data_IF_020872002006
#
_entry.id   IF_020872002006
#
_cell.length_a   1.000
_cell.length_b   1.000
_cell.length_c   1.000
_cell.angle_alpha   90.00
_cell.angle_beta   90.00
_cell.angle_gamma   90.00
#
_symmetry.space_group_name_H-M   'P 1'
#
loop_
_entity.id
_entity.type
_entity.pdbx_description
1 polymer ?
#
# COMPACT_ATOMS: atom_id res chain seq x y z
N UNK A 1 -7.32 -56.52 1.01
CA UNK A 1 -6.22 -55.85 1.83
C UNK A 1 -5.85 -54.84 1.06
N UNK A 2 -5.81 -53.66 1.16
CA UNK A 2 -4.66 -52.03 0.79
C UNK A 2 -3.71 -52.32 1.54
N UNK A 3 -2.46 -52.47 0.49
CA UNK A 3 -1.32 -52.07 0.95
C UNK A 3 -0.71 -50.86 1.15
N UNK A 4 -0.91 -50.58 2.55
CA UNK A 4 -0.43 -49.01 3.14
C UNK A 4 1.02 -48.99 3.07
N UNK A 5 0.90 -48.59 1.98
CA UNK A 5 2.38 -48.21 1.41
C UNK A 5 3.04 -46.90 2.49
N UNK A 6 3.76 -47.54 3.12
CA UNK A 6 4.78 -46.62 4.62
C UNK A 6 5.48 -45.64 4.34
N UNK A 7 4.47 -44.28 4.15
CA UNK A 7 5.68 -43.45 3.48
C UNK A 7 5.79 -41.74 4.54
N UNK A 8 6.78 -40.88 4.61
CA UNK A 8 6.45 -39.58 4.80
C UNK A 8 6.68 -39.02 4.31
N UNK A 9 6.85 -37.36 4.35
CA UNK A 9 6.73 -36.12 4.44
C UNK A 9 8.15 -35.64 5.12
N UNK A 10 9.21 -35.13 4.04
CA UNK A 10 10.68 -34.13 4.34
C UNK A 10 10.37 -33.06 3.18
N UNK A 11 11.29 -31.64 4.24
CA UNK A 11 11.67 -30.77 2.98
C UNK A 11 12.40 -31.22 1.96
N UNK A 12 12.30 -30.74 0.45
CA UNK A 12 13.07 -31.61 -0.67
C UNK A 12 12.84 -29.86 -1.16
N UNK A 13 14.73 -29.92 -2.08
CA UNK A 13 15.05 -28.98 -2.63
C UNK A 13 15.17 -29.28 -4.65
N UNK A 14 13.64 -28.97 -5.41
CA UNK A 14 13.58 -29.07 -6.82
C UNK A 14 13.99 -27.76 -7.18
N UNK A 15 14.61 -27.90 -8.63
CA UNK A 15 14.56 -26.55 -9.37
C UNK A 15 13.58 -26.71 -10.60
N UNK A 16 12.27 -25.77 -10.60
CA UNK A 16 11.24 -25.13 -11.60
C UNK A 16 12.21 -24.28 -12.63
N UNK A 17 11.68 -24.74 -14.37
CA UNK A 17 11.80 -24.27 -15.18
C UNK A 17 10.84 -23.52 -15.51
N UNK A 18 10.90 -22.12 -15.51
CA UNK A 18 9.35 -21.54 -16.05
C UNK A 18 10.00 -20.42 -17.14
N UNK A 19 9.38 -20.66 -18.23
CA UNK A 19 9.66 -19.68 -19.47
C UNK A 19 11.22 -19.16 -19.57
N UNK A 20 12.29 -20.44 -19.57
CA UNK A 20 13.47 -20.17 -19.33
C UNK A 20 14.33 -19.74 -18.35
N UNK A 21 13.35 -19.25 -17.18
CA UNK A 21 14.21 -18.91 -16.01
C UNK A 21 14.27 -20.22 -15.08
N UNK A 22 15.04 -20.36 -13.74
CA UNK A 22 15.08 -21.81 -13.15
C UNK A 22 15.03 -21.28 -11.60
N UNK A 23 14.16 -21.76 -11.06
CA UNK A 23 13.76 -21.06 -9.41
C UNK A 23 13.62 -22.48 -8.76
N UNK A 24 14.81 -22.20 -7.66
CA UNK A 24 15.13 -23.39 -6.66
C UNK A 24 14.39 -22.96 -5.41
N UNK A 25 13.58 -24.54 -5.50
CA UNK A 25 12.55 -24.18 -4.00
C UNK A 25 12.42 -25.43 -3.38
N UNK A 26 12.61 -25.55 -1.89
CA UNK A 26 12.25 -26.00 -0.60
C UNK A 26 11.31 -26.20 -0.13
N UNK A 27 10.41 -27.43 -0.94
CA UNK A 27 9.19 -27.89 -0.30
C UNK A 27 8.73 -28.94 0.43
N UNK A 28 7.66 -29.53 1.20
CA UNK A 28 7.51 -30.67 1.79
C UNK A 28 7.30 -31.51 0.39
N UNK A 29 8.41 -33.04 -0.17
CA UNK A 29 7.48 -33.79 -0.61
C UNK A 29 7.53 -35.13 0.20
N UNK A 30 6.98 -35.98 -0.59
CA UNK A 30 6.85 -37.65 -0.24
C UNK A 30 7.49 -38.46 -0.15
N UNK A 31 7.87 -39.42 0.40
CA UNK A 31 8.78 -40.49 0.61
C UNK A 31 8.59 -41.81 0.49
N UNK A 32 8.69 -42.63 0.28
CA UNK A 32 8.76 -44.51 0.48
C UNK A 32 9.64 -44.46 1.83
N UNK A 33 8.98 -45.06 2.87
CA UNK A 33 10.02 -45.29 3.97
C UNK A 33 10.36 -46.49 3.60
N UNK A 34 10.65 -47.53 3.17
CA UNK A 34 11.64 -47.98 2.91
C UNK A 34 12.81 -47.99 1.85
N UNK A 35 12.43 -47.27 0.66
CA UNK A 35 13.38 -46.99 -0.84
C UNK A 35 13.95 -45.50 -0.35
N UNK A 36 13.85 -44.57 0.73
CA UNK A 36 13.68 -43.38 0.42
C UNK A 36 13.59 -42.67 -0.99
N UNK A 37 13.21 -43.35 -1.84
CA UNK A 37 12.25 -42.42 -2.99
C UNK A 37 11.52 -41.56 -2.88
N UNK A 38 11.82 -40.20 -3.74
CA UNK A 38 10.66 -39.28 -3.99
C UNK A 38 9.45 -40.11 -4.34
N UNK A 39 8.02 -39.56 -3.74
CA UNK A 39 6.85 -40.67 -4.46
C UNK A 39 5.99 -38.88 -5.19
N UNK A 40 5.20 -39.40 -6.27
CA UNK A 40 4.32 -38.29 -6.92
C UNK A 40 3.15 -38.22 -5.46
N UNK A 41 2.77 -36.93 -5.35
CA UNK A 41 2.12 -36.22 -4.56
C UNK A 41 1.57 -34.96 -4.92
N UNK A 42 0.23 -35.66 -5.69
CA UNK A 42 -0.40 -34.22 -6.11
C UNK A 42 -0.45 -33.19 -5.33
N UNK A 43 -0.81 -32.91 -4.09
CA UNK A 43 -0.68 -31.67 -3.49
C UNK A 43 0.23 -30.86 -3.12
N UNK A 44 1.29 -31.87 -2.64
CA UNK A 44 2.53 -31.86 -2.59
C UNK A 44 3.50 -30.94 -3.34
N UNK A 45 2.87 -31.43 -4.96
CA UNK A 45 3.76 -31.06 -5.75
C UNK A 45 3.30 -29.93 -6.60
N UNK A 46 2.12 -29.74 -6.43
CA UNK A 46 1.47 -28.36 -6.96
C UNK A 46 1.85 -26.80 -5.95
N UNK A 47 1.93 -27.15 -4.38
CA UNK A 47 2.41 -26.01 -3.87
C UNK A 47 4.02 -25.82 -3.96
N UNK A 48 4.47 -27.04 -4.64
CA UNK A 48 5.86 -27.04 -5.03
C UNK A 48 6.40 -25.65 -6.14
N UNK A 49 5.13 -26.00 -7.00
CA UNK A 49 5.54 -25.67 -7.91
C UNK A 49 4.68 -24.24 -7.97
N UNK A 50 3.34 -24.05 -7.04
CA UNK A 50 2.86 -22.41 -7.17
C UNK A 50 3.94 -21.91 -5.97
N UNK A 51 4.82 -22.01 -5.57
CA UNK A 51 6.11 -21.64 -4.75
C UNK A 51 7.07 -20.96 -6.32
N UNK A 52 7.20 -21.57 -6.91
CA UNK A 52 8.26 -21.46 -8.33
C UNK A 52 7.60 -20.36 -8.79
N UNK A 53 6.07 -20.36 -9.03
CA UNK A 53 5.11 -19.53 -9.94
C UNK A 53 5.10 -18.34 -9.43
N UNK A 54 5.64 -18.20 -7.73
CA UNK A 54 5.25 -17.00 -7.29
C UNK A 54 6.91 -16.30 -7.20
N UNK A 55 7.80 -17.06 -7.22
CA UNK A 55 9.38 -16.34 -7.15
C UNK A 55 9.02 -15.98 -9.17
N UNK A 56 8.59 -16.36 -9.60
CA UNK A 56 8.48 -16.14 -11.04
C UNK A 56 8.00 -14.59 -11.29
N UNK A 57 6.87 -14.55 -10.46
CA UNK A 57 5.84 -13.19 -10.63
C UNK A 57 6.91 -12.07 -9.35
N UNK A 58 7.08 -12.33 -8.83
CA UNK A 58 7.69 -11.53 -8.31
C UNK A 58 9.10 -10.96 -8.99
N UNK A 59 10.08 -11.67 -9.81
CA UNK A 59 11.03 -11.60 -10.31
C UNK A 59 10.43 -10.01 -11.50
N UNK A 60 9.19 -10.89 -11.77
CA UNK A 60 9.15 -10.46 -13.37
C UNK A 60 7.50 -9.61 -13.15
N UNK A 61 7.04 -8.94 -11.69
CA UNK A 61 6.31 -7.89 -11.02
C UNK A 61 5.07 -8.61 -11.53
N UNK A 62 4.69 -9.62 -11.63
CA UNK A 62 3.62 -9.93 -12.29
C UNK A 62 2.18 -9.72 -11.53
N UNK A 63 1.19 -9.74 -11.49
CA UNK A 63 -0.25 -9.84 -10.76
C UNK A 63 -0.45 -11.61 -10.34
N UNK A 64 -0.55 -11.71 -8.70
CA UNK A 64 -0.79 -13.30 -8.46
C UNK A 64 -2.63 -13.13 -9.01
N UNK A 65 -3.03 -14.40 -8.88
CA UNK A 65 -4.46 -14.99 -9.10
C UNK A 65 -5.30 -14.07 -7.60
N UNK A 66 -4.57 -14.07 -6.77
CA UNK A 66 -5.78 -13.72 -5.49
C UNK A 66 -6.07 -12.13 -5.90
N UNK A 67 -4.38 -11.05 -6.36
CA UNK A 67 -4.87 -9.84 -6.60
C UNK A 67 -6.18 -9.79 -7.97
N UNK A 68 -6.03 -10.24 -8.53
CA UNK A 68 -6.82 -10.06 -9.99
C UNK A 68 -8.68 -10.56 -9.25
N UNK A 69 -8.64 -11.51 -8.79
CA UNK A 69 -9.94 -12.06 -8.29
C UNK A 69 -10.35 -11.18 -7.23
N UNK A 70 -9.66 -10.45 -6.04
CA UNK A 70 -9.81 -9.34 -5.19
C UNK A 70 -10.22 -8.33 -5.88
N UNK A 71 -9.90 -8.18 -6.90
CA UNK A 71 -9.76 -6.75 -7.36
C UNK A 71 -11.04 -6.90 -8.67
N UNK A 72 -11.66 -8.05 -9.28
CA UNK A 72 -12.11 -8.16 -9.99
C UNK A 72 -14.03 -8.34 -8.68
N UNK A 73 -13.42 -8.82 -7.76
CA UNK A 73 -14.37 -8.91 -6.66
C UNK A 73 -14.73 -7.73 -5.73
N UNK A 74 -13.64 -6.96 -6.23
CA UNK A 74 -14.17 -5.48 -5.26
C UNK A 74 -14.93 -4.65 -6.26
N UNK A 75 -14.97 -4.83 -7.50
CA UNK A 75 -15.60 -4.28 -8.67
C UNK A 75 -17.20 -5.36 -8.34
N UNK A 76 -17.84 -6.09 -7.73
CA UNK A 76 -19.04 -6.67 -7.78
C UNK A 76 -19.06 -7.39 -9.39
N UNK A 77 -17.83 -7.76 -10.44
CA UNK A 77 -18.03 -8.36 -11.06
C UNK A 77 -17.93 -9.92 -11.34
N UNK A 78 -18.43 -10.57 -11.99
CA UNK A 78 -18.25 -11.98 -12.69
C UNK A 78 -17.20 -11.98 -13.33
N UNK A 79 -16.75 -13.43 -13.30
CA UNK A 79 -15.42 -13.52 -14.09
C UNK A 79 -15.58 -13.73 -15.75
N UNK A 80 -16.86 -13.25 -16.24
CA UNK A 80 -17.66 -12.81 -17.96
C UNK A 80 -17.66 -11.37 -18.18
N UNK A 81 -18.43 -10.79 -16.78
CA UNK A 81 -18.11 -9.45 -16.23
C UNK A 81 -16.81 -8.50 -16.36
N UNK A 82 -16.06 -8.95 -16.01
CA UNK A 82 -14.67 -8.80 -15.78
C UNK A 82 -14.05 -8.63 -16.92
N UNK A 83 -14.29 -9.60 -17.87
CA UNK A 83 -13.63 -10.17 -19.06
C UNK A 83 -13.98 -9.32 -20.19
N UNK A 84 -15.29 -8.48 -20.38
CA UNK A 84 -16.10 -7.90 -21.35
C UNK A 84 -15.49 -6.53 -20.83
N UNK A 85 -15.18 -6.45 -19.84
CA UNK A 85 -14.63 -4.94 -18.71
C UNK A 85 -13.11 -4.81 -19.07
N UNK A 86 -12.61 -5.93 -19.56
CA UNK A 86 -10.88 -5.85 -19.95
C UNK A 86 -10.97 -5.96 -21.73
N UNK A 87 -11.41 -6.39 -22.23
CA UNK A 87 -11.68 -6.66 -23.56
C UNK A 87 -11.09 -8.01 -23.71
N UNK A 88 -11.06 -9.03 -23.21
CA UNK A 88 -10.17 -10.02 -22.79
C UNK A 88 -11.77 -11.36 -23.15
N UNK A 89 -11.02 -13.07 -23.28
CA UNK A 89 -12.15 -13.59 -23.17
C UNK A 89 -12.25 -14.24 -21.93
N UNK A 90 -13.33 -14.64 -21.64
CA UNK A 90 -14.17 -15.30 -20.46
C UNK A 90 -12.78 -16.32 -19.64
N UNK A 91 -12.68 -17.13 -20.83
CA UNK A 91 -11.80 -18.34 -20.47
C UNK A 91 -10.22 -17.54 -19.73
N UNK A 92 -9.71 -16.33 -20.47
CA UNK A 92 -8.51 -15.51 -19.96
C UNK A 92 -8.45 -15.35 -18.41
N UNK A 93 -9.50 -14.71 -18.09
CA UNK A 93 -10.30 -14.45 -16.69
C UNK A 93 -10.04 -15.79 -15.96
N UNK A 94 -10.32 -16.68 -15.78
CA UNK A 94 -10.23 -17.80 -15.39
C UNK A 94 -9.25 -18.52 -15.24
N UNK A 95 -8.44 -18.63 -16.26
CA UNK A 95 -6.72 -18.76 -16.21
C UNK A 95 -5.99 -18.10 -15.63
N UNK A 96 -6.51 -16.86 -15.29
CA UNK A 96 -5.39 -16.21 -14.38
C UNK A 96 -5.86 -16.38 -12.99
N UNK A 97 -6.99 -16.43 -12.64
CA UNK A 97 -7.29 -16.66 -11.79
C UNK A 97 -7.22 -17.84 -10.86
N UNK A 98 -7.18 -18.54 -11.75
CA UNK A 98 -6.19 -20.39 -11.56
C UNK A 98 -4.93 -20.71 -11.42
N UNK A 99 -4.12 -19.50 -11.57
CA UNK A 99 -2.53 -19.22 -11.53
C UNK A 99 -1.81 -18.85 -13.00
N UNK A 100 -2.50 -18.55 -14.55
CA UNK A 100 -1.91 -18.73 -15.20
C UNK A 100 -1.14 -17.14 -15.08
N UNK A 101 -0.41 -17.27 -15.85
CA UNK A 101 0.67 -15.94 -15.95
C UNK A 101 -0.04 -15.12 -16.58
N UNK A 102 -0.60 -13.56 -16.68
CA UNK A 102 -0.59 -12.81 -17.14
C UNK A 102 0.29 -12.20 -18.80
N UNK A 103 -0.18 -11.71 -19.71
CA UNK A 103 0.07 -11.17 -20.62
C UNK A 103 0.94 -10.01 -19.69
N UNK A 104 2.29 -9.53 -20.75
CA UNK A 104 2.62 -7.87 -20.50
C UNK A 104 1.74 -7.20 -20.38
N UNK A 105 1.19 -7.03 -21.38
CA UNK A 105 -0.29 -6.25 -21.76
C UNK A 105 -0.86 -5.97 -20.82
N UNK A 106 -1.70 -7.66 -20.40
CA UNK A 106 -2.76 -7.49 -19.46
C UNK A 106 -2.12 -7.29 -18.16
N UNK A 107 -0.99 -7.55 -17.85
CA UNK A 107 -0.24 -7.26 -16.26
C UNK A 107 -0.51 -5.43 -16.12
N UNK A 108 0.17 -4.68 -17.45
CA UNK A 108 0.18 -3.45 -17.32
C UNK A 108 -1.35 -2.95 -16.98
N UNK A 109 -2.06 -3.17 -18.16
CA UNK A 109 -3.64 -2.63 -18.24
C UNK A 109 -4.34 -2.98 -16.76
N UNK A 110 -3.90 -3.97 -16.43
CA UNK A 110 -4.44 -4.79 -14.84
C UNK A 110 -4.06 -3.70 -13.61
N UNK A 111 -2.81 -3.38 -13.78
CA UNK A 111 -2.09 -2.75 -12.61
C UNK A 111 -2.37 -0.97 -12.73
N UNK A 112 -2.40 -0.88 -13.90
CA UNK A 112 -2.92 0.75 -13.98
C UNK A 112 -4.67 0.82 -13.70
N UNK A 113 -5.04 -0.23 -13.98
CA UNK A 113 -6.70 0.08 -13.35
C UNK A 113 -6.78 -0.07 -11.91
N UNK A 114 -6.00 -0.87 -11.20
CA UNK A 114 -6.43 -1.29 -9.76
C UNK A 114 -5.37 0.04 -8.96
N UNK A 115 -4.60 0.51 -9.46
CA UNK A 115 -3.68 1.76 -8.89
C UNK A 115 -4.45 2.96 -8.35
N UNK A 116 -5.86 3.34 -9.45
CA UNK A 116 -6.20 4.83 -8.52
C UNK A 116 -7.74 4.26 -9.85
N UNK A 117 -8.92 4.46 -9.12
CA UNK A 117 -10.30 4.03 -8.98
C UNK A 117 -10.33 5.64 -10.36
N UNK A 118 -9.87 6.39 -10.32
CA UNK A 118 -10.08 7.48 -11.50
C UNK A 118 -9.41 6.74 -13.28
N UNK A 119 -8.15 5.91 -12.76
CA UNK A 119 -7.79 5.21 -13.92
C UNK A 119 -8.80 3.93 -14.40
N UNK A 120 -9.61 3.88 -13.49
CA UNK A 120 -10.89 2.74 -14.06
C UNK A 120 -12.03 3.75 -14.47
N UNK A 121 -12.24 4.48 -14.50
CA UNK A 121 -13.48 5.84 -14.64
C UNK A 121 -13.05 6.28 -16.02
N UNK A 122 -11.57 6.83 -16.03
CA UNK A 122 -11.31 7.11 -17.59
C UNK A 122 -11.39 6.17 -18.60
N UNK A 123 -10.78 4.98 -18.17
CA UNK A 123 -10.96 3.63 -19.12
C UNK A 123 -12.05 3.45 -19.31
N UNK A 124 -13.43 3.47 -19.08
CA UNK A 124 -14.53 2.90 -19.04
C UNK A 124 -15.32 4.28 -19.77
N UNK A 125 -15.10 5.60 -19.79
CA UNK A 125 -15.11 6.56 -20.49
C UNK A 125 -14.50 6.50 -21.80
N UNK A 126 -13.55 6.41 -22.20
CA UNK A 126 -12.90 5.92 -23.41
C UNK A 126 -13.71 5.22 -24.14
N UNK A 127 -13.85 3.93 -23.77
CA UNK A 127 -14.69 2.79 -24.16
C UNK A 127 -15.92 2.20 -23.89
N UNK A 128 -16.58 3.45 -23.32
CA UNK A 128 -17.92 3.58 -23.34
C UNK A 128 -19.05 2.79 -23.99
N UNK A 129 -18.74 2.73 -25.15
CA UNK A 129 -19.44 2.79 -26.29
C UNK A 129 -19.42 0.71 -26.64
N UNK A 130 -18.19 0.32 -25.98
CA UNK A 130 -18.04 -0.77 -26.16
C UNK A 130 -18.17 -1.83 -25.09
N UNK A 131 -18.23 -1.03 -23.84
CA UNK A 131 -18.73 -2.10 -22.78
C UNK A 131 -20.02 -1.58 -22.38
N UNK A 132 -21.25 -3.06 -22.05
CA UNK A 132 -22.18 -2.97 -21.91
C UNK A 132 -22.91 -2.30 -20.29
N UNK A 133 -23.77 -1.00 -20.41
CA UNK A 133 -23.99 -0.19 -19.96
C UNK A 133 -24.26 -1.15 -18.31
N UNK A 134 -24.72 -2.15 -18.07
CA UNK A 134 -25.01 -2.89 -16.73
C UNK A 134 -23.31 -3.22 -16.42
N UNK A 135 -22.15 -3.37 -17.04
CA UNK A 135 -21.31 -3.22 -16.29
C UNK A 135 -20.90 -1.76 -15.66
N UNK A 136 -20.68 -0.58 -17.00
CA UNK A 136 -20.18 0.37 -16.34
C UNK A 136 -21.53 0.62 -15.24
N UNK A 137 -22.61 0.65 -14.74
CA UNK A 137 -23.23 0.84 -13.49
C UNK A 137 -22.80 0.00 -12.41
N UNK A 138 -22.40 -1.23 -12.53
CA UNK A 138 -21.73 -2.44 -11.72
C UNK A 138 -20.48 -1.90 -10.90
N UNK A 139 -19.61 -1.18 -11.72
CA UNK A 139 -18.56 -0.66 -11.58
C UNK A 139 -18.33 0.71 -11.10
N UNK A 140 -19.63 1.93 -11.48
CA UNK A 140 -20.09 2.64 -10.32
C UNK A 140 -20.33 2.71 -9.48
N UNK A 141 -21.52 1.98 -9.40
CA UNK A 141 -21.67 1.22 -8.32
C UNK A 141 -21.03 0.62 -6.91
N UNK A 142 -19.92 0.02 -7.46
CA UNK A 142 -18.98 -0.45 -6.14
C UNK A 142 -17.94 0.69 -6.53
N UNK A 143 -18.06 1.74 -7.14
CA UNK A 143 -16.98 2.57 -6.82
C UNK A 143 -17.69 3.87 -5.51
N UNK A 144 -18.96 3.63 -6.31
CA UNK A 144 -20.10 4.61 -5.42
C UNK A 144 -19.96 4.06 -4.36
N UNK A 145 -19.96 3.00 -3.60
CA UNK A 145 -20.51 1.85 -2.53
C UNK A 145 -19.08 2.50 -1.59
N UNK A 146 -17.93 2.25 -2.12
CA UNK A 146 -16.75 2.38 -1.69
C UNK A 146 -16.61 4.16 -0.46
N UNK A 147 -17.47 5.00 -1.82
CA UNK A 147 -17.45 6.06 -1.14
C UNK A 147 -18.98 6.40 0.27
N UNK A 148 -19.86 5.37 -0.63
CA UNK A 148 -20.93 5.58 0.65
C UNK A 148 -20.68 4.63 2.02
N UNK A 149 -19.66 3.33 1.88
CA UNK A 149 -19.21 2.72 3.20
C UNK A 149 -18.05 3.53 3.79
N UNK A 150 -17.15 4.32 3.96
CA UNK A 150 -16.75 5.05 4.61
C UNK A 150 -17.84 5.78 5.56
N UNK A 151 -17.21 5.03 6.90
CA UNK A 151 -17.61 5.92 8.01
C UNK A 151 -17.64 6.77 8.15
N UNK A 152 -18.16 7.77 7.78
CA UNK A 152 -17.57 9.32 7.92
C UNK A 152 -17.76 9.90 9.19
N UNK A 153 -16.41 10.03 9.58
CA UNK A 153 -16.53 10.25 11.54
C UNK A 153 -17.10 11.49 11.72
N UNK A 154 -17.59 11.87 12.11
CA UNK A 154 -17.81 13.07 12.80
C UNK A 154 -17.38 13.72 13.93
N UNK A 155 -17.00 12.90 14.36
CA UNK A 155 -15.98 12.55 15.95
C UNK A 155 -14.93 11.80 16.00
N UNK A 156 -13.98 11.40 16.90
CA UNK A 156 -13.06 10.48 17.32
C UNK A 156 -13.32 9.30 17.99
N UNK A 157 -13.20 8.22 17.76
CA UNK A 157 -13.59 7.00 18.33
C UNK A 157 -12.66 7.12 19.73
N UNK A 158 -12.83 7.08 20.73
CA UNK A 158 -12.28 7.06 22.09
C UNK A 158 -10.93 5.86 22.13
N UNK A 159 -9.85 6.11 22.04
CA UNK A 159 -9.05 4.65 21.80
C UNK A 159 -7.26 5.46 22.15
N UNK A 160 -6.36 4.71 22.29
CA UNK A 160 -5.26 5.26 22.65
C UNK A 160 -4.67 5.46 20.78
N UNK A 161 -3.70 6.23 20.73
CA UNK A 161 -2.75 6.05 19.81
C UNK A 161 -1.54 5.34 20.15
N UNK A 162 -1.29 4.41 19.10
CA UNK A 162 -0.11 3.72 19.31
C UNK A 162 1.35 3.96 19.09
N UNK A 163 1.66 4.83 18.45
CA UNK A 163 3.06 5.71 18.41
C UNK A 163 2.46 6.99 18.73
N UNK A 164 3.78 7.72 19.02
CA UNK A 164 3.83 9.44 19.06
C UNK A 164 4.13 9.84 17.72
N UNK A 165 4.31 11.41 17.88
CA UNK A 165 4.23 11.77 16.46
C UNK A 165 6.22 11.47 15.97
N UNK A 166 6.68 11.71 16.86
CA UNK A 166 8.43 11.73 17.09
C UNK A 166 8.92 9.86 16.07
N UNK A 167 8.19 8.63 16.63
CA UNK A 167 8.56 7.65 16.15
C UNK A 167 8.06 7.87 14.71
N UNK A 168 6.65 8.31 14.38
CA UNK A 168 6.30 8.50 12.75
C UNK A 168 7.26 8.99 12.26
N UNK A 169 7.93 9.95 12.85
CA UNK A 169 8.36 11.50 12.06
C UNK A 169 10.17 10.18 12.07
N UNK A 170 10.84 9.18 12.73
CA UNK A 170 12.05 8.82 12.56
C UNK A 170 11.48 7.38 11.76
N UNK A 171 10.48 7.34 11.32
CA UNK A 171 10.29 6.00 10.00
C UNK A 171 10.66 6.77 8.54
N UNK A 172 10.10 8.13 8.71
CA UNK A 172 10.50 8.74 7.38
C UNK A 172 12.07 9.35 7.30
N UNK A 173 12.53 9.69 8.35
CA UNK A 173 14.02 9.44 8.82
C UNK A 173 14.79 8.38 8.23
N UNK A 174 14.38 7.51 8.44
CA UNK A 174 15.03 5.92 8.10
C UNK A 174 14.87 5.77 6.63
N UNK A 175 13.52 6.44 6.08
CA UNK A 175 13.13 5.91 4.95
C UNK A 175 14.03 6.81 3.70
N UNK A 176 13.89 8.20 4.13
CA UNK A 176 15.09 9.40 3.68
C UNK A 176 16.20 9.34 3.45
N UNK A 177 16.73 8.64 4.65
CA UNK A 177 18.42 7.85 4.69
C UNK A 177 18.80 6.87 4.22
N UNK A 178 18.04 6.34 4.01
CA UNK A 178 18.09 4.85 2.93
C UNK A 178 17.65 5.10 1.60
N UNK A 179 16.85 6.25 1.21
CA UNK A 179 16.93 6.53 -0.53
C UNK A 179 17.93 7.82 -0.44
N UNK A 180 18.34 8.17 0.02
CA UNK A 180 19.32 9.09 -0.16
C UNK A 180 20.91 8.55 -0.02
N UNK A 181 21.03 7.20 0.62
CA UNK A 181 22.09 6.07 0.08
C UNK A 181 22.23 5.12 -1.19
N UNK A 182 21.00 5.96 -1.68
CA UNK A 182 20.77 5.20 -3.14
C UNK A 182 20.62 5.96 -4.63
N UNK A 183 20.61 7.29 -3.97
CA UNK A 183 20.44 8.31 -4.91
C UNK A 183 20.89 9.79 -4.59
N UNK A 184 21.72 10.36 -4.88
CA UNK A 184 22.61 11.13 -4.82
C UNK A 184 21.54 12.29 -4.89
N UNK A 185 20.45 12.44 -5.83
CA UNK A 185 19.71 13.63 -5.70
C UNK A 185 18.32 13.61 -5.31
N UNK A 186 18.78 12.45 -4.15
CA UNK A 186 17.70 12.81 -3.12
C UNK A 186 17.64 13.88 -1.90
N UNK A 187 16.66 14.97 -2.16
CA UNK A 187 16.51 15.80 -1.56
C UNK A 187 16.50 15.14 0.26
N UNK A 188 17.46 15.75 1.23
CA UNK A 188 17.79 15.92 2.54
C UNK A 188 16.12 15.75 3.15
N UNK A 189 15.63 15.02 3.95
CA UNK A 189 13.94 15.29 4.87
C UNK A 189 14.75 16.21 5.92
N UNK A 190 13.49 17.86 5.33
CA UNK A 190 13.36 18.99 6.51
C UNK A 190 12.16 18.47 7.56
N UNK A 191 12.91 19.26 8.32
CA UNK A 191 11.79 19.31 9.35
C UNK A 191 10.52 20.15 8.75
N UNK A 192 10.63 20.96 8.24
CA UNK A 192 8.92 21.29 7.25
C UNK A 192 8.52 20.78 6.66
N UNK A 193 8.99 19.70 6.12
CA UNK A 193 8.83 18.50 4.99
C UNK A 193 8.11 17.72 6.08
N UNK A 194 8.80 16.63 7.26
CA UNK A 194 8.25 15.50 7.67
C UNK A 194 6.72 16.24 8.26
N UNK A 195 7.01 17.42 9.34
CA UNK A 195 5.89 17.73 10.01
C UNK A 195 4.34 17.85 8.48
N UNK A 196 4.57 18.15 7.56
CA UNK A 196 3.45 18.54 6.89
C UNK A 196 2.90 16.99 6.18
N UNK A 197 3.73 15.84 6.03
CA UNK A 197 3.71 14.39 5.76
C UNK A 197 2.89 13.66 7.10
N UNK A 198 3.42 13.87 8.06
CA UNK A 198 2.77 13.80 9.52
C UNK A 198 1.14 14.07 9.59
N UNK A 199 1.02 15.36 9.51
CA UNK A 199 -0.21 15.82 8.96
C UNK A 199 -1.18 15.36 8.17
N UNK A 200 -0.65 14.89 6.82
CA UNK A 200 -1.33 14.12 5.87
C UNK A 200 -1.17 12.91 5.82
N UNK A 201 -0.61 12.09 6.95
CA UNK A 201 -0.90 10.66 7.03
C UNK A 201 -1.97 11.03 8.57
N UNK A 202 -1.98 11.95 9.30
CA UNK A 202 -2.91 11.92 10.70
C UNK A 202 -4.06 11.95 10.13
N UNK A 203 -4.69 13.21 9.07
CA UNK A 203 -5.95 13.31 8.04
C UNK A 203 -6.69 11.70 7.82
N UNK A 204 -5.16 11.10 7.14
CA UNK A 204 -5.42 9.79 5.99
C UNK A 204 -5.66 8.48 7.12
N UNK A 205 -5.38 8.62 8.15
CA UNK A 205 -5.67 7.98 9.19
C UNK A 205 -7.14 7.87 10.13
N UNK A 206 -6.92 9.25 10.17
CA UNK A 206 -8.61 9.24 10.64
C UNK A 206 -10.12 9.16 9.81
N UNK A 207 -10.06 9.72 8.51
CA UNK A 207 -10.68 9.19 7.66
C UNK A 207 -10.69 7.90 7.63
N UNK A 208 -9.36 7.09 7.28
CA UNK A 208 -9.82 5.28 7.54
C UNK A 208 -10.59 4.88 8.22
N UNK A 209 -9.69 5.38 9.89
CA UNK A 209 -10.31 4.42 11.30
C UNK A 209 -10.65 5.10 12.13
N UNK A 210 -11.49 6.37 12.08
CA UNK A 210 -11.95 7.06 12.90
C UNK A 210 -11.52 7.56 14.32
N UNK A 211 -10.16 7.40 14.33
CA UNK A 211 -8.89 7.23 15.60
C UNK A 211 -8.01 8.15 14.91
N UNK A 212 -7.11 9.13 16.33
CA UNK A 212 -5.89 9.24 16.13
C UNK A 212 -4.61 8.73 15.96
N UNK A 213 -4.04 8.97 14.70
CA UNK A 213 -2.86 8.46 14.64
C UNK A 213 -1.56 8.85 15.29
N UNK A 214 -1.82 10.03 16.32
CA UNK A 214 -1.09 10.47 17.32
C UNK A 214 -1.72 11.83 18.47
N UNK A 215 -1.03 12.20 19.46
CA UNK A 215 -1.65 13.25 19.69
C UNK A 215 -1.20 13.95 20.15
N UNK A 216 -0.32 14.63 19.78
CA UNK A 216 0.54 15.70 19.96
C UNK A 216 -0.20 16.56 18.77
N UNK A 217 -0.35 17.95 19.47
CA UNK A 217 -1.31 19.01 18.61
C UNK A 217 -0.89 19.43 17.15
N UNK A 218 -1.70 20.12 16.45
CA UNK A 218 -0.97 20.24 15.41
C UNK A 218 -1.11 21.93 15.40
N UNK A 219 -0.18 22.63 15.32
CA UNK A 219 -0.75 24.16 15.43
C UNK A 219 -0.59 24.85 14.23
N UNK A 220 -1.61 25.55 13.65
CA UNK A 220 -1.53 26.19 12.57
C UNK A 220 -0.24 27.90 12.95
N UNK A 221 1.06 27.31 11.89
CA UNK A 221 2.07 28.36 11.83
C UNK A 221 2.39 29.10 10.44
N UNK A 222 3.03 29.88 10.59
CA UNK A 222 3.15 30.52 9.10
C UNK A 222 3.00 29.69 7.92
N UNK A 223 3.94 28.32 8.10
CA UNK A 223 4.31 27.59 6.72
C UNK A 223 3.60 26.48 6.79
N UNK A 224 2.33 26.12 7.51
CA UNK A 224 1.78 25.60 7.32
C UNK A 224 1.14 24.74 8.77
N UNK A 225 0.56 23.61 9.14
CA UNK A 225 0.08 23.04 10.17
C UNK A 225 1.47 22.36 10.72
N UNK A 226 2.08 22.16 11.90
CA UNK A 226 2.99 21.44 12.26
C UNK A 226 2.78 20.76 13.74
N UNK A 227 3.19 19.58 13.55
CA UNK A 227 3.19 18.89 14.65
C UNK A 227 3.89 19.38 15.83
N UNK A 228 3.79 19.62 17.31
CA UNK A 228 4.34 20.31 18.07
C UNK A 228 5.53 19.35 18.26
N UNK A 229 5.15 18.36 18.91
CA UNK A 229 6.52 17.37 19.44
C UNK A 229 7.57 17.34 18.66
N UNK A 230 7.26 17.29 17.16
CA UNK A 230 8.24 16.91 16.00
C UNK A 230 8.94 18.22 15.99
N UNK A 231 8.33 19.54 15.90
CA UNK A 231 8.54 20.93 15.79
C UNK A 231 9.77 20.92 17.16
N UNK A 232 9.42 21.10 18.17
CA UNK A 232 10.49 21.33 19.16
C UNK A 232 11.54 20.45 19.04
N UNK A 233 11.91 18.64 18.68
CA UNK A 233 12.85 18.02 18.99
C UNK A 233 13.35 18.43 17.70
N UNK A 234 13.41 19.20 16.21
CA UNK A 234 13.87 19.31 15.32
C UNK A 234 14.10 20.85 15.10
N UNK A 235 13.60 21.74 15.98
CA UNK A 235 13.92 23.43 15.71
C UNK A 235 14.94 23.79 15.70
N UNK A 236 15.47 24.37 14.73
CA UNK A 236 16.41 25.19 14.40
C UNK A 236 17.70 24.38 13.30
N UNK A 237 17.08 22.74 13.25
CA UNK A 237 18.19 22.23 11.79
C UNK A 237 17.26 22.36 11.16
N UNK A 238 18.23 22.60 10.01
CA UNK A 238 17.63 22.35 8.49
C UNK A 238 17.30 20.76 8.19
N UNK A 239 18.32 20.38 8.11
CA UNK A 239 17.96 18.65 7.80
C UNK A 239 18.02 17.43 8.98
N UNK A 240 17.05 17.05 9.15
CA UNK A 240 16.95 16.06 10.35
C UNK A 240 17.11 14.74 9.87
N UNK A 241 18.14 14.17 9.16
CA UNK A 241 18.92 12.82 8.55
C UNK A 241 20.70 12.79 9.00
N UNK A 242 20.74 14.19 9.20
CA UNK A 242 22.35 14.34 9.73
C UNK A 242 23.35 14.36 8.54
N UNK A 243 24.62 14.58 8.43
CA UNK A 243 25.55 14.42 7.09
C UNK A 243 24.98 13.15 6.61
N UNK A 244 25.41 13.05 5.38
CA UNK A 244 24.83 12.07 4.55
C UNK A 244 26.20 11.22 4.55
N UNK A 245 25.95 9.90 5.45
CA UNK A 245 26.36 8.54 5.45
C UNK A 245 27.20 8.22 6.49
N UNK A 246 26.31 9.29 7.87
CA UNK A 246 26.41 8.91 9.11
C UNK A 246 25.13 8.49 9.58
N UNK A 247 24.98 7.19 10.74
CA UNK A 247 23.96 6.32 10.84
C UNK A 247 23.10 7.22 11.91
N UNK A 248 22.04 7.16 11.48
CA UNK A 248 20.89 7.59 12.23
C UNK A 248 21.08 6.98 13.91
N UNK A 249 20.47 7.76 14.77
CA UNK A 249 20.66 6.84 16.08
C UNK A 249 19.81 5.87 16.18
N UNK A 250 20.23 5.26 17.14
CA UNK A 250 19.71 3.42 17.10
C UNK A 250 18.03 3.83 17.46
N UNK A 251 17.71 5.05 18.23
CA UNK A 251 16.37 4.78 18.74
C UNK A 251 15.00 5.49 17.21
N UNK A 252 16.11 6.29 16.47
CA UNK A 252 15.14 5.80 14.89
C UNK A 252 15.27 4.90 14.22
N UNK A 253 16.17 3.86 14.60
CA UNK A 253 16.09 2.68 13.54
C UNK A 253 15.17 1.30 14.36
N UNK A 254 15.18 1.98 15.77
CA UNK A 254 14.05 0.99 16.88
C UNK A 254 12.74 1.25 16.41
N UNK A 255 12.49 2.94 16.31
CA UNK A 255 10.90 3.07 15.68
C UNK A 255 10.74 2.86 14.17
N UNK A 256 11.48 3.00 13.51
CA UNK A 256 11.57 2.45 11.97
C UNK A 256 10.97 0.85 12.02
N UNK A 257 12.08 0.03 12.42
CA UNK A 257 11.41 -1.86 12.59
C UNK A 257 10.29 -1.82 13.64
N UNK A 258 10.01 -1.13 14.43
CA UNK A 258 8.45 -1.11 14.94
C UNK A 258 7.38 -0.74 14.40
N UNK A 259 7.57 0.05 13.37
CA UNK A 259 6.60 0.78 12.89
C UNK A 259 6.09 -0.16 11.65
N UNK A 260 7.73 -0.45 10.83
CA UNK A 260 7.68 -1.66 9.34
C UNK A 260 6.84 -2.82 9.92
N UNK A 261 6.51 -3.55 11.34
CA UNK A 261 5.97 -4.64 11.30
C UNK A 261 4.65 -4.31 12.29
N UNK A 262 4.37 -3.15 11.97
CA UNK A 262 2.75 -2.71 12.17
C UNK A 262 1.87 -2.52 10.08
N UNK A 263 1.33 -3.60 9.96
CA UNK A 263 0.83 -3.24 8.56
C UNK A 263 -0.28 -2.43 8.31
N UNK A 264 -0.27 -2.30 9.20
CA UNK A 264 -1.71 -1.09 8.95
C UNK A 264 -0.83 0.58 9.14
N UNK A 265 -0.07 0.95 10.07
CA UNK A 265 0.37 2.19 10.44
C UNK A 265 1.38 2.44 9.05
N UNK A 266 2.16 1.51 8.63
CA UNK A 266 3.33 1.37 8.10
C UNK A 266 3.00 1.48 6.59
N UNK A 267 1.17 0.67 5.94
CA UNK A 267 0.89 1.18 5.12
C UNK A 267 0.60 2.59 5.02
N UNK A 268 -0.14 3.51 5.69
CA UNK A 268 -0.56 4.53 5.70
C UNK A 268 0.34 5.43 5.63
N UNK A 269 1.57 5.40 6.24
CA UNK A 269 3.34 6.25 6.09
C UNK A 269 3.53 5.97 4.67
N UNK A 270 3.51 4.43 3.97
CA UNK A 270 4.04 4.40 2.83
C UNK A 270 2.87 5.07 1.66
N UNK A 271 1.84 4.71 1.75
CA UNK A 271 0.74 5.42 1.13
C UNK A 271 1.26 7.51 0.82
N UNK A 272 1.16 8.12 2.30
CA UNK A 272 1.78 9.32 2.40
C UNK A 272 3.01 9.32 1.79
N UNK A 273 3.88 8.79 1.75
CA UNK A 273 4.96 9.00 0.72
C UNK A 273 4.95 8.69 -0.77
N UNK A 274 4.41 7.66 -1.07
CA UNK A 274 4.01 7.69 -2.53
C UNK A 274 3.53 8.96 -3.34
N UNK A 275 2.34 9.40 -2.27
CA UNK A 275 1.55 10.65 -2.98
C UNK A 275 2.43 11.93 -2.61
N UNK A 276 3.42 11.73 -1.74
CA UNK A 276 3.69 13.44 -1.25
C UNK A 276 4.96 13.58 -1.14
N UNK A 277 6.00 12.48 -0.97
CA UNK A 277 7.67 12.04 -0.68
C UNK A 277 8.30 12.57 -1.78
N UNK A 278 7.92 12.92 -2.81
CA UNK A 278 8.77 13.78 -3.95
C UNK A 278 8.22 15.36 -4.10
N UNK A 279 7.37 15.13 -3.39
CA UNK A 279 6.85 16.89 -2.73
C UNK A 279 8.00 17.87 -2.26
N UNK A 280 8.57 19.03 -2.51
CA UNK A 280 9.22 19.86 -1.99
C UNK A 280 8.34 20.30 -0.62
N UNK A 281 9.16 20.66 0.23
CA UNK A 281 8.41 21.41 1.78
C UNK A 281 7.47 22.75 1.15
N UNK A 282 7.96 23.24 0.39
CA UNK A 282 7.12 24.75 -0.20
C UNK A 282 5.73 24.03 -1.06
N UNK A 283 5.93 22.81 -2.16
CA UNK A 283 4.49 22.41 -2.65
C UNK A 283 3.66 21.65 -1.96
N UNK A 284 4.07 20.98 -0.59
CA UNK A 284 2.88 20.57 0.59
C UNK A 284 3.00 21.88 1.29
N UNK A 285 3.63 22.91 1.41
CA UNK A 285 3.09 24.17 1.84
C UNK A 285 1.77 24.74 0.90
N UNK A 286 1.62 24.95 -0.15
CA UNK A 286 1.19 25.44 -0.54
C UNK A 286 -0.28 24.77 -1.12
N UNK A 287 -0.20 22.87 -0.78
CA UNK A 287 -1.12 22.40 -0.61
C UNK A 287 -2.30 22.33 0.85
N UNK A 288 -1.25 23.04 2.00
CA UNK A 288 -2.05 23.38 3.11
C UNK A 288 -2.48 24.36 3.27
N UNK A 289 -2.06 25.54 2.47
CA UNK A 289 -2.74 26.86 2.47
C UNK A 289 -3.80 26.84 1.30
N UNK A 290 -4.34 26.23 0.75
CA UNK A 290 -5.50 25.67 0.00
C UNK A 290 -6.90 26.88 0.90
N UNK A 291 -7.64 27.34 -0.04
CA UNK A 291 -8.91 28.34 0.53
C UNK A 291 -9.76 26.54 1.52
N UNK A 292 -10.06 26.43 2.75
CA UNK A 292 -10.84 25.85 3.15
C UNK A 292 -10.32 24.62 3.62
N UNK A 293 -9.05 24.54 3.44
CA UNK A 293 -7.74 23.89 4.81
C UNK A 293 -8.19 23.89 6.10
N UNK A 294 -7.90 22.98 7.09
CA UNK A 294 -7.89 22.96 8.03
C UNK A 294 -6.91 23.75 9.42
N UNK A 295 -5.75 24.55 8.00
CA UNK A 295 -4.65 25.05 8.31
C UNK A 295 -5.30 27.06 7.73
N UNK A 296 -6.01 27.01 6.81
CA UNK A 296 -6.92 28.52 6.70
C UNK A 296 -7.99 28.78 7.05
N UNK A 297 -8.41 27.54 7.88
CA UNK A 297 -9.76 28.10 8.94
C UNK A 297 -9.14 28.47 9.93
N UNK A 298 -8.24 28.33 10.59
CA UNK A 298 -7.29 28.28 12.05
C UNK A 298 -6.36 29.27 12.42
N UNK A 299 -6.67 30.47 13.26
CA UNK A 299 -5.86 31.32 13.81
C UNK A 299 -4.33 30.63 13.72
N UNK A 300 -3.19 31.82 13.46
CA UNK A 300 -1.95 31.46 13.42
C UNK A 300 -1.66 31.40 15.16
N UNK A 301 -1.08 30.45 15.51
CA UNK A 301 -0.41 30.10 16.58
C UNK A 301 -1.24 29.45 17.31
N UNK A 302 -2.30 28.77 16.83
CA UNK A 302 -3.34 28.10 17.97
C UNK A 302 -3.56 26.31 17.41
N UNK A 303 -3.73 25.71 17.73
CA UNK A 303 -4.40 24.28 17.74
C UNK A 303 -5.25 23.91 16.62
N UNK A 304 -4.67 23.45 15.60
CA UNK A 304 -6.11 23.28 14.54
C UNK A 304 -6.41 21.84 15.16
N UNK A 305 -8.43 22.05 15.35
CA UNK A 305 -9.35 21.70 15.45
C UNK A 305 -9.14 20.00 14.68
N UNK A 306 -8.74 18.87 15.56
CA UNK A 306 -8.96 17.36 15.42
C UNK A 306 -10.00 17.47 14.32
N UNK A 307 -11.13 17.34 14.76
CA UNK A 307 -12.45 17.55 13.79
C UNK A 307 -12.77 18.50 13.13
N UNK A 308 -12.09 18.88 12.73
CA UNK A 308 -11.94 20.00 11.59
C UNK A 308 -11.01 19.40 10.51
N UNK A 309 -9.65 19.19 10.86
CA UNK A 309 -9.17 17.73 9.83
C UNK A 309 -10.30 16.70 9.46
N UNK A 310 -10.85 16.35 10.52
CA UNK A 310 -11.05 14.89 10.23
C UNK A 310 -12.40 15.20 9.11
N UNK A 311 -12.93 16.33 9.30
CA UNK A 311 -14.10 16.64 8.44
C UNK A 311 -13.59 17.51 6.97
N UNK A 312 -12.73 18.01 6.91
CA UNK A 312 -12.05 18.14 5.35
C UNK A 312 -11.33 17.21 4.60
N UNK A 313 -10.50 16.21 5.51
CA UNK A 313 -10.17 15.00 5.10
C UNK A 313 -11.12 13.92 4.51
N UNK A 314 -12.11 14.04 5.01
CA UNK A 314 -13.18 13.26 4.83
C UNK A 314 -14.15 13.56 3.50
N UNK A 315 -13.90 14.48 3.26
CA UNK A 315 -14.84 15.90 1.81
C UNK A 315 -13.83 15.79 0.93
N UNK A 316 -12.93 15.94 1.46
CA UNK A 316 -11.63 15.81 0.54
C UNK A 316 -11.70 14.80 -1.05
N UNK A 317 -12.30 13.62 -0.94
CA UNK A 317 -12.11 12.63 -1.83
C UNK A 317 -12.68 12.74 -3.18
N UNK A 318 -13.00 14.37 -3.28
CA UNK A 318 -13.67 14.92 -4.78
C UNK A 318 -12.47 16.10 -5.53
N UNK A 319 -11.55 15.93 -4.64
CA UNK A 319 -9.89 16.89 -5.93
C UNK A 319 -9.14 16.10 -6.51
#
# INVERSE_FOLDING_TARGET
MKNTTNTYIKDYTNTFVIKGHSYTVTAPARFDSKTNELLDDFELDDRAAEKANEMYREEFNLLSPKEIKDFRNRLTLSQRDFAKLIGVSPNTIALYEAGAFPTTAHNRLLKSLMYDDRNLKDYITVDQHQIPSDIQNKVKEALNSKSNSKKVFTQFIPGFSKYSSLQLANWFRIKNFHDSLKDENVEELTQMKVVKLLYFAFGRYATQTGKKLFTSPIIAMQHGPVVEEVHQKFSGNRGIIGETGQKLDDTAYNDYELIENDPEISRVLMEIENDYGDKTAVALRNITHQPGSPWSQTSQGYPIDETLILRVFGNQHEM
#
